data_IF_141124552314
#
_entry.id   IF_141124552314
#
_cell.length_a   1.000
_cell.length_b   1.000
_cell.length_c   1.000
_cell.angle_alpha   90.00
_cell.angle_beta   90.00
_cell.angle_gamma   90.00
#
_symmetry.space_group_name_H-M   'P 1'
#
loop_
_entity.id
_entity.type
_entity.pdbx_description
1 polymer ?
#
# COMPACT_ATOMS: atom_id res chain seq x y z
N UNK A 1 -2.73 -21.64 -29.73
CA UNK A 1 -2.20 -20.20 -29.25
C UNK A 1 -2.45 -20.32 -27.90
N UNK A 2 -2.14 -20.40 -27.06
CA UNK A 2 -1.59 -20.17 -25.47
C UNK A 2 -1.55 -18.86 -24.99
N UNK A 3 -2.89 -18.59 -24.31
CA UNK A 3 -3.04 -16.75 -23.98
C UNK A 3 -2.30 -17.07 -22.05
N UNK A 4 -1.39 -15.84 -22.05
CA UNK A 4 -1.28 -15.95 -20.56
C UNK A 4 -1.43 -14.13 -20.08
N UNK A 5 -1.97 -14.27 -19.06
CA UNK A 5 -2.12 -13.19 -18.53
C UNK A 5 -1.51 -12.82 -17.50
N UNK A 6 -1.27 -11.79 -16.73
CA UNK A 6 0.02 -10.91 -15.82
C UNK A 6 -0.58 -10.39 -15.47
N UNK A 7 -0.49 -10.15 -13.55
CA UNK A 7 -0.84 -8.98 -12.89
C UNK A 7 0.32 -7.68 -13.34
N UNK A 8 0.42 -6.82 -12.95
CA UNK A 8 1.68 -5.36 -13.15
C UNK A 8 1.91 -5.40 -11.79
N UNK A 9 1.53 -5.22 -10.41
CA UNK A 9 2.40 -5.45 -8.59
C UNK A 9 2.76 -6.54 -8.26
N UNK A 10 4.32 -6.22 -7.98
CA UNK A 10 4.48 -7.65 -7.60
C UNK A 10 4.87 -8.78 -8.59
N UNK A 11 4.28 -8.92 -9.69
CA UNK A 11 4.51 -9.50 -10.83
C UNK A 11 5.59 -9.23 -11.66
N UNK A 12 5.00 -7.82 -12.57
CA UNK A 12 6.12 -7.30 -13.41
C UNK A 12 6.56 -6.07 -12.87
N UNK A 13 6.22 -5.17 -11.91
CA UNK A 13 6.66 -4.29 -11.26
C UNK A 13 7.19 -4.54 -9.55
N UNK A 14 8.22 -4.33 -9.49
CA UNK A 14 8.72 -4.39 -7.90
C UNK A 14 7.68 -3.19 -6.78
N UNK A 15 6.90 -3.36 -7.09
CA UNK A 15 6.33 -2.18 -6.20
C UNK A 15 5.80 -2.20 -5.06
N UNK A 16 6.37 -3.32 -3.80
CA UNK A 16 5.54 -3.39 -2.68
C UNK A 16 6.27 -2.78 -1.51
N UNK A 17 8.24 -2.38 -2.16
CA UNK A 17 8.43 -0.75 -1.18
C UNK A 17 8.11 -0.29 -1.04
N UNK A 18 7.21 0.78 -2.34
CA UNK A 18 7.02 1.47 -2.20
C UNK A 18 5.65 2.04 -1.40
N UNK A 19 4.82 1.11 -2.12
CA UNK A 19 2.88 0.59 -1.34
C UNK A 19 3.32 0.85 0.24
N UNK A 20 4.49 0.11 0.49
CA UNK A 20 4.88 -0.37 2.09
C UNK A 20 4.94 0.74 2.88
N UNK A 21 6.35 1.59 2.54
CA UNK A 21 6.67 3.03 2.99
C UNK A 21 5.84 4.43 2.91
N UNK A 22 5.24 4.59 1.92
CA UNK A 22 4.38 5.37 1.71
C UNK A 22 2.61 5.09 2.87
N UNK A 23 2.49 4.16 2.63
CA UNK A 23 1.33 3.25 3.81
C UNK A 23 1.74 3.89 5.50
N UNK A 24 2.93 3.19 5.34
CA UNK A 24 3.46 2.87 6.94
C UNK A 24 3.83 4.64 7.40
N UNK A 25 4.07 5.58 6.37
CA UNK A 25 4.42 7.08 6.51
C UNK A 25 3.22 7.91 6.44
N UNK A 26 1.84 7.40 6.28
CA UNK A 26 0.74 7.78 6.09
C UNK A 26 -0.06 7.70 7.45
N UNK A 27 0.13 6.57 7.80
CA UNK A 27 0.19 6.15 9.43
C UNK A 27 0.37 6.63 10.35
N UNK A 28 2.12 7.12 10.20
CA UNK A 28 2.34 7.82 11.12
C UNK A 28 2.39 9.02 11.57
N UNK A 29 2.02 10.26 9.95
CA UNK A 29 1.54 10.95 10.13
C UNK A 29 0.29 11.25 11.22
N UNK A 30 -0.48 10.24 11.14
CA UNK A 30 -1.52 10.63 11.69
C UNK A 30 -1.63 9.61 13.28
N UNK A 31 -0.24 9.59 13.20
CA UNK A 31 -0.27 8.94 15.02
C UNK A 31 -0.69 7.53 14.82
N UNK A 32 -0.67 6.86 14.14
CA UNK A 32 -0.99 5.26 14.18
C UNK A 32 0.02 4.53 13.70
N UNK A 33 0.26 3.56 14.47
CA UNK A 33 1.81 2.83 14.68
C UNK A 33 0.86 1.44 14.28
N UNK A 34 1.53 0.57 13.53
CA UNK A 34 1.47 -0.71 13.11
C UNK A 34 3.07 -1.33 12.77
N UNK A 35 2.94 -2.47 12.92
CA UNK A 35 4.23 -2.82 12.69
C UNK A 35 4.30 -3.48 11.05
N UNK A 36 5.88 -3.53 10.82
CA UNK A 36 6.09 -3.72 9.46
C UNK A 36 5.49 -4.95 8.86
N UNK A 37 5.66 -5.92 9.71
CA UNK A 37 5.08 -7.47 9.50
C UNK A 37 3.29 -6.76 9.17
N UNK A 38 2.28 -6.21 9.62
CA UNK A 38 0.88 -6.16 9.16
C UNK A 38 0.48 -5.31 8.35
N UNK A 39 1.64 -4.27 8.14
CA UNK A 39 1.70 -3.70 6.63
C UNK A 39 1.83 -4.21 5.60
N UNK A 40 3.26 -5.22 5.72
CA UNK A 40 3.72 -6.32 4.40
C UNK A 40 2.81 -7.02 4.11
N UNK A 41 1.57 -7.54 5.15
CA UNK A 41 0.63 -8.33 4.92
C UNK A 41 -0.60 -7.50 4.04
N UNK A 42 -0.67 -6.92 3.67
CA UNK A 42 -1.98 -5.62 2.93
C UNK A 42 -1.21 -5.27 1.63
N UNK A 43 -0.01 -6.14 0.93
CA UNK A 43 0.33 -6.21 -0.15
C UNK A 43 -0.11 -7.27 -0.94
N UNK A 44 -0.91 -6.21 -2.43
CA UNK A 44 -1.80 -7.63 -3.01
C UNK A 44 -2.94 -6.71 -2.76
N UNK A 45 -3.41 -6.62 -1.67
CA UNK A 45 -5.10 -6.18 -1.22
C UNK A 45 -5.40 -4.87 -2.23
N UNK A 46 -6.32 -4.48 -2.36
CA UNK A 46 -6.97 -2.77 -2.88
C UNK A 46 -6.92 -2.20 -1.47
N UNK A 47 -6.55 -1.11 -2.12
CA UNK A 47 -6.62 -0.05 -0.66
C UNK A 47 -7.25 -0.03 0.66
N UNK A 48 -8.64 -0.07 -0.10
CA UNK A 48 -9.73 -0.09 0.86
C UNK A 48 -10.11 -1.27 2.04
N UNK A 49 -9.57 -2.85 1.35
CA UNK A 49 -9.44 -3.84 1.96
C UNK A 49 -8.16 -4.01 3.02
N UNK A 50 -7.07 -3.25 2.38
CA UNK A 50 -5.91 -3.04 2.76
C UNK A 50 -5.98 -2.46 4.72
N UNK A 51 -6.78 -1.12 4.51
CA UNK A 51 -7.61 -0.30 5.64
C UNK A 51 -8.14 -1.35 6.43
N UNK A 52 -9.36 -1.68 5.74
CA UNK A 52 -10.33 -2.35 6.53
C UNK A 52 -9.16 -3.50 7.42
N UNK A 53 -8.21 -4.73 7.18
CA UNK A 53 -7.32 -5.31 7.33
C UNK A 53 -6.80 -4.55 8.50
N UNK A 54 -6.12 -3.68 8.42
CA UNK A 54 -5.50 -2.95 9.53
C UNK A 54 -6.41 -1.94 10.42
N UNK A 55 -7.67 -2.53 10.36
CA UNK A 55 -8.54 -1.72 11.16
C UNK A 55 -8.97 -0.09 11.27
N UNK A 56 -8.18 0.24 10.40
CA UNK A 56 -8.51 1.88 10.14
C UNK A 56 -9.78 2.25 10.42
N UNK A 57 -10.13 3.05 11.15
CA UNK A 57 -11.64 3.88 11.47
C UNK A 57 -11.68 4.89 10.27
N UNK A 58 -10.40 5.99 10.44
CA UNK A 58 -10.61 7.00 9.27
C UNK A 58 -10.12 6.58 7.62
N UNK A 59 -10.40 5.50 7.36
CA UNK A 59 -10.07 5.14 6.17
C UNK A 59 -10.05 6.35 5.04
N UNK A 60 -11.19 7.28 4.72
CA UNK A 60 -10.93 8.03 3.80
C UNK A 60 -9.61 9.06 3.54
N UNK A 61 -9.45 9.59 5.05
CA UNK A 61 -8.35 10.35 5.97
C UNK A 61 -7.30 9.57 5.27
N UNK A 62 -7.06 8.77 5.61
CA UNK A 62 -5.71 7.87 5.29
C UNK A 62 -5.81 7.36 3.54
N UNK A 63 -6.99 7.14 3.16
CA UNK A 63 -6.53 6.70 1.75
C UNK A 63 -6.27 8.24 0.84
N UNK A 64 -6.21 9.25 1.05
CA UNK A 64 -6.01 10.52 0.73
C UNK A 64 -4.70 10.72 0.78
N UNK A 65 -4.45 10.89 2.07
CA UNK A 65 -2.94 10.98 2.45
C UNK A 65 -1.78 9.59 1.83
N UNK A 66 -2.13 8.41 1.88
CA UNK A 66 -1.41 7.64 1.33
C UNK A 66 -1.67 7.45 -0.42
N UNK A 67 -2.19 8.14 -0.99
CA UNK A 67 -2.65 8.41 -2.02
C UNK A 67 -1.38 9.22 -2.67
N UNK A 68 -1.55 10.19 -1.99
CA UNK A 68 -0.85 11.92 -2.34
C UNK A 68 0.60 11.42 -1.88
N UNK A 69 1.30 10.22 -1.06
CA UNK A 69 2.59 10.13 -0.67
C UNK A 69 3.12 9.13 -1.83
N UNK A 70 2.43 8.43 -2.84
CA UNK A 70 2.52 7.34 -3.76
C UNK A 70 4.13 7.62 -4.70
N UNK A 71 3.76 9.18 -4.99
CA UNK A 71 4.66 9.84 -6.06
C UNK A 71 5.78 10.20 -5.65
N UNK A 72 6.11 10.03 -4.66
CA UNK A 72 7.24 10.59 -3.56
C UNK A 72 8.11 9.19 -3.64
N UNK A 73 7.72 8.02 -4.19
CA UNK A 73 8.73 7.17 -3.73
C UNK A 73 8.50 6.05 -4.80
N UNK A 74 8.21 6.77 -6.22
CA UNK A 74 8.16 6.02 -7.38
C UNK A 74 9.45 5.73 -8.41
N UNK A 75 10.61 6.16 -7.70
CA UNK A 75 11.79 5.60 -7.93
C UNK A 75 12.58 4.28 -7.14
N UNK A 76 11.69 3.84 -6.54
CA UNK A 76 11.08 2.68 -5.40
C UNK A 76 11.19 1.15 -6.20
N UNK A 77 10.08 1.58 -7.51
CA UNK A 77 9.47 0.71 -8.52
C UNK A 77 10.44 -0.67 -9.51
#
# INVERSE_FOLDING_TARGET
>A
METIIFDVDGTLLSTEQMYIQALSVALEQLGIQRSAADLHHTFGLPGPAALAYLEIENQKEVMANWTSLLDDYRDQI
#
